data_IF_842053519367
#
_entry.id   IF_842053519367
#
_cell.length_a   1.000
_cell.length_b   1.000
_cell.length_c   1.000
_cell.angle_alpha   90.00
_cell.angle_beta   90.00
_cell.angle_gamma   90.00
#
_symmetry.space_group_name_H-M   'P 1'
#
loop_
_entity.id
_entity.type
_entity.pdbx_description
1 polymer ?
#
# COMPACT_ATOMS: atom_id res chain seq x y z
N UNK A 1 18.92 -10.56 11.08
CA UNK A 1 17.80 -11.10 11.65
C UNK A 1 16.62 -10.18 12.04
N UNK A 2 15.39 -10.00 11.53
CA UNK A 2 14.77 -8.86 12.07
C UNK A 2 14.68 -8.71 13.54
N UNK A 3 14.67 -7.71 14.05
CA UNK A 3 14.62 -7.19 15.05
C UNK A 3 12.86 -7.00 15.35
N UNK A 4 11.95 -7.52 16.45
CA UNK A 4 10.32 -7.10 16.67
C UNK A 4 9.65 -8.36 16.43
N UNK A 5 10.28 -9.45 15.05
CA UNK A 5 9.21 -10.16 14.47
C UNK A 5 8.36 -9.61 13.40
N UNK A 6 8.00 -8.13 13.16
CA UNK A 6 7.83 -7.58 12.11
C UNK A 6 8.70 -7.72 10.64
N UNK A 7 7.54 -8.36 9.80
CA UNK A 7 8.45 -8.36 8.67
C UNK A 7 8.82 -6.69 7.93
N UNK A 8 10.24 -6.58 7.88
CA UNK A 8 10.37 -5.78 7.28
C UNK A 8 9.56 -5.17 5.80
N UNK A 9 9.23 -4.02 5.45
CA UNK A 9 8.33 -3.48 4.25
C UNK A 9 9.12 -3.42 3.25
N UNK A 10 8.58 -3.87 2.55
CA UNK A 10 9.97 -4.25 0.80
C UNK A 10 9.83 -3.18 0.72
N UNK A 11 8.77 -2.05 0.57
CA UNK A 11 8.87 -0.61 0.14
C UNK A 11 7.70 -0.24 0.74
N UNK A 12 7.74 1.80 1.03
CA UNK A 12 7.00 2.23 2.24
C UNK A 12 6.90 3.59 0.79
N UNK A 13 5.31 3.26 1.13
CA UNK A 13 4.67 5.00 -0.44
C UNK A 13 4.74 5.48 1.18
N UNK A 14 5.61 7.09 0.72
CA UNK A 14 5.28 8.56 1.65
C UNK A 14 3.89 8.94 1.08
N UNK A 15 2.94 9.13 2.15
CA UNK A 15 1.74 9.40 1.58
C UNK A 15 1.45 11.24 1.87
N UNK A 16 0.54 11.89 2.08
CA UNK A 16 0.31 13.13 2.22
C UNK A 16 -0.85 13.31 2.55
N UNK A 17 -1.48 13.92 3.55
CA UNK A 17 -2.29 14.15 3.95
C UNK A 17 -2.86 15.36 3.34
N UNK A 18 -4.11 15.67 2.31
CA UNK A 18 -4.71 16.76 1.64
C UNK A 18 -6.18 16.39 1.57
N UNK A 19 -6.59 17.29 2.59
CA UNK A 19 -8.28 17.06 3.15
C UNK A 19 -9.18 17.29 1.34
N UNK A 20 -8.63 17.08 0.04
CA UNK A 20 -9.47 16.64 -0.90
C UNK A 20 -9.63 15.37 -1.58
N UNK A 21 -10.45 15.22 -1.99
CA UNK A 21 -10.20 13.54 -2.63
C UNK A 21 -9.72 13.13 -3.14
N UNK A 22 -9.32 12.25 -2.85
CA UNK A 22 -8.04 11.63 -3.67
C UNK A 22 -8.30 9.73 -3.62
N UNK A 23 -7.52 9.20 -4.57
CA UNK A 23 -8.02 7.73 -4.87
C UNK A 23 -8.34 7.04 -3.36
N UNK A 24 -9.09 6.20 -2.99
CA UNK A 24 -9.52 5.32 -1.75
C UNK A 24 -8.19 4.30 -1.72
N UNK A 25 -7.77 4.33 -0.70
CA UNK A 25 -6.29 3.65 -0.48
C UNK A 25 -6.95 2.64 1.02
N UNK A 26 -6.60 1.49 0.78
CA UNK A 26 -6.61 0.34 2.09
C UNK A 26 -5.68 0.20 3.38
N UNK A 27 -5.51 0.97 4.33
CA UNK A 27 -4.85 0.31 5.19
C UNK A 27 -5.46 0.51 6.46
N UNK A 28 -4.21 -0.89 6.67
CA UNK A 28 -3.91 -1.87 7.94
C UNK A 28 -3.61 -0.20 9.16
N UNK A 29 -4.46 0.23 10.34
CA UNK A 29 -4.60 0.79 11.38
C UNK A 29 -2.58 0.39 12.19
N UNK A 30 -3.05 -0.75 12.55
CA UNK A 30 -2.12 -1.25 13.36
C UNK A 30 -0.47 -1.35 13.31
N UNK A 31 -0.42 -1.89 11.62
CA UNK A 31 0.94 -1.75 11.10
C UNK A 31 1.32 -0.75 9.90
N UNK A 32 0.10 -0.15 9.58
CA UNK A 32 0.70 0.98 8.36
C UNK A 32 0.85 0.14 7.25
N UNK A 33 0.10 -0.53 7.27
CA UNK A 33 0.58 -1.44 5.68
C UNK A 33 -0.49 -1.48 4.76
N UNK A 34 -0.02 -0.72 3.25
CA UNK A 34 -0.73 -0.57 2.18
C UNK A 34 -1.57 -1.53 2.02
N UNK A 35 -2.92 -1.97 2.18
CA UNK A 35 -3.56 -3.43 1.83
C UNK A 35 -4.16 -3.46 0.41
N UNK A 36 -4.56 -2.24 -0.13
CA UNK A 36 -5.69 -1.64 -1.36
C UNK A 36 -4.48 -0.62 -2.02
N UNK A 37 -4.34 -0.55 -3.29
CA UNK A 37 -4.36 0.28 -4.02
C UNK A 37 -5.21 0.26 -5.25
N UNK A 38 -6.30 1.41 -5.41
CA UNK A 38 -6.88 1.43 -6.39
C UNK A 38 -6.04 1.27 -7.93
N UNK A 39 -6.67 0.74 -8.73
CA UNK A 39 -6.02 0.26 -9.99
C UNK A 39 -6.62 1.81 -10.92
N UNK A 40 -6.09 1.96 -12.22
CA UNK A 40 -6.55 3.18 -12.90
C UNK A 40 -7.80 2.61 -13.83
N UNK A 41 -8.87 1.66 -12.97
CA UNK A 41 -10.23 1.36 -13.51
C UNK A 41 -10.85 2.37 -13.49
N UNK A 42 -11.44 3.31 -14.68
CA UNK A 42 -12.59 4.28 -14.39
C UNK A 42 -13.56 3.61 -13.64
N UNK A 43 -13.82 3.09 -12.99
CA UNK A 43 -15.39 2.56 -12.42
C UNK A 43 -15.49 3.20 -11.14
N UNK A 44 -16.88 3.47 -10.56
CA UNK A 44 -17.12 4.61 -9.30
C UNK A 44 -16.97 2.78 -7.87
N UNK A 45 -17.13 1.78 -8.56
CA UNK A 45 -17.21 0.68 -7.62
C UNK A 45 -15.54 -0.25 -7.36
N UNK A 46 -15.32 -0.02 -6.18
CA UNK A 46 -14.11 0.03 -5.10
C UNK A 46 -14.16 -2.10 -5.56
N UNK A 47 -13.48 -2.69 -5.89
CA UNK A 47 -13.53 -3.90 -6.50
C UNK A 47 -12.23 -4.29 -4.49
N UNK A 48 -12.50 -5.10 -3.89
CA UNK A 48 -11.76 -5.60 -2.49
C UNK A 48 -12.03 -6.92 -2.65
N UNK A 49 -10.88 -7.64 -2.56
CA UNK A 49 -10.50 -9.09 -2.51
C UNK A 49 -10.40 -9.21 -0.63
N UNK A 50 -12.11 -10.27 -0.73
CA UNK A 50 -12.39 -10.67 0.63
C UNK A 50 -11.39 -11.42 1.25
N UNK A 51 -10.01 -12.32 0.80
CA UNK A 51 -8.84 -12.77 0.96
C UNK A 51 -8.49 -11.42 1.81
N UNK A 52 -8.12 -10.51 1.82
CA UNK A 52 -7.56 -9.31 2.23
C UNK A 52 -7.84 -9.26 3.75
N UNK A 53 -9.41 -8.93 4.06
CA UNK A 53 -9.85 -9.05 5.08
C UNK A 53 -9.10 -9.66 6.42
N UNK A 54 -8.71 -11.35 6.10
CA UNK A 54 -8.40 -12.34 6.82
C UNK A 54 -6.94 -11.66 7.48
N UNK A 55 -6.15 -11.43 6.23
CA UNK A 55 -4.77 -10.82 6.85
C UNK A 55 -4.62 -9.63 7.36
N UNK A 56 -5.45 -8.87 7.38
CA UNK A 56 -5.16 -7.46 7.43
C UNK A 56 -7.24 -7.45 8.44
N UNK A 57 -7.68 -7.82 9.74
CA UNK A 57 -8.90 -7.34 10.06
C UNK A 57 -9.42 -5.90 10.42
N UNK A 58 -8.45 -5.00 10.59
CA UNK A 58 -8.63 -3.55 11.06
C UNK A 58 -8.27 -2.85 9.58
N UNK A 59 -8.63 -3.02 8.31
CA UNK A 59 -8.59 -2.28 7.53
C UNK A 59 -9.64 -1.03 7.34
N UNK A 60 -8.54 0.19 7.06
CA UNK A 60 -9.71 1.46 6.94
C UNK A 60 -9.36 1.53 5.11
N UNK A 61 -10.53 2.16 4.46
CA UNK A 61 -10.55 2.76 3.58
C UNK A 61 -10.40 4.01 3.46
N UNK A 62 -9.62 5.16 3.04
CA UNK A 62 -9.73 6.09 2.63
C UNK A 62 -9.45 6.95 1.61
N UNK A 63 -9.51 8.11 1.39
CA UNK A 63 -9.45 9.00 0.14
C UNK A 63 -8.73 9.96 0.32
N UNK A 64 -8.51 10.45 1.53
CA UNK A 64 -7.77 11.37 2.54
C UNK A 64 -6.45 11.72 2.30
N UNK A 65 -5.82 10.89 1.06
CA UNK A 65 -4.08 10.36 0.92
C UNK A 65 -3.78 10.74 -0.28
N UNK A 66 -3.64 11.97 -0.79
CA UNK A 66 -2.33 12.15 -2.10
C UNK A 66 -1.18 11.85 -2.33
N UNK A 67 -0.85 10.64 -2.75
CA UNK A 67 0.38 10.00 -3.31
C UNK A 67 1.02 10.72 -4.11
N UNK A 68 2.21 11.38 -3.60
CA UNK A 68 2.99 11.87 -4.32
C UNK A 68 4.32 10.68 -5.31
N UNK A 69 3.81 9.84 -5.05
CA UNK A 69 4.38 8.37 -5.80
C UNK A 69 6.41 8.79 -5.24
N UNK A 70 6.59 8.90 -4.09
CA UNK A 70 7.61 8.72 -3.01
C UNK A 70 7.83 7.55 -2.64
N UNK A 71 8.84 6.89 -2.57
CA UNK A 71 9.04 5.58 -2.40
C UNK A 71 10.22 5.52 -1.82
N UNK A 72 10.24 4.97 -0.58
CA UNK A 72 11.41 4.37 0.20
C UNK A 72 11.32 2.83 0.35
N UNK A 73 12.74 2.44 -0.17
CA UNK A 73 12.69 0.83 -0.54
C UNK A 73 13.96 0.20 -0.39
N UNK A 74 14.33 -1.05 -0.35
CA UNK A 74 15.25 -1.58 -0.10
C UNK A 74 16.16 -1.75 -1.62
N UNK A 75 17.24 -2.29 -1.46
CA UNK A 75 18.04 -2.17 -2.87
C UNK A 75 17.67 -3.66 -3.33
N UNK A 76 17.38 -4.77 -2.59
CA UNK A 76 16.40 -5.63 -3.32
C UNK A 76 15.29 -5.60 -4.05
N UNK A 77 14.54 -4.39 -3.91
CA UNK A 77 13.44 -3.87 -5.04
C UNK A 77 14.27 -3.76 -6.54
N UNK A 78 15.10 -3.29 -6.41
CA UNK A 78 16.24 -2.86 -7.54
C UNK A 78 16.47 -4.22 -8.52
N UNK A 79 16.91 -5.45 -7.83
CA UNK A 79 17.13 -6.71 -8.21
C UNK A 79 15.98 -7.21 -8.47
N UNK A 80 14.60 -7.23 -7.68
CA UNK A 80 13.22 -7.82 -8.08
C UNK A 80 12.60 -7.08 -9.70
N UNK A 81 13.03 -6.04 -9.77
CA UNK A 81 12.82 -4.99 -10.97
C UNK A 81 13.64 -5.38 -12.11
N UNK A 82 14.76 -5.98 -11.55
CA UNK A 82 15.93 -6.38 -12.85
C UNK A 82 15.54 -7.88 -13.26
N UNK A 83 14.94 -8.78 -12.82
CA UNK A 83 14.46 -9.95 -13.05
C UNK A 83 13.23 -9.78 -13.93
N UNK A 84 12.61 -9.09 -13.53
CA UNK A 84 11.08 -9.21 -14.50
C UNK A 84 11.08 -8.23 -16.12
N UNK A 85 12.44 -7.70 -15.76
CA UNK A 85 12.79 -6.92 -17.30
C UNK A 85 13.38 -7.87 -18.35
N UNK A 86 13.71 -8.98 -17.75
CA UNK A 86 14.08 -10.25 -18.42
C UNK A 86 13.43 -10.70 -19.21
#
# INVERSE_FOLDING_TARGET
MPIDGRRRPTLTSLLYERGEISKDVGLEEKSWSLVHIPGEESGDDVNIQMRMLWKAPSIRFTARYLEPHVYVFWRTVLDMLAEELL
#
